data_IF_356200693925
#
_entry.id   IF_356200693925
#
_cell.length_a   1.000
_cell.length_b   1.000
_cell.length_c   1.000
_cell.angle_alpha   90.00
_cell.angle_beta   90.00
_cell.angle_gamma   90.00
#
_symmetry.space_group_name_H-M   'P 1'
#
loop_
_entity.id
_entity.type
_entity.pdbx_description
1 polymer ?
#
# COMPACT_ATOMS: atom_id res chain seq x y z
N UNK A 1 31.58 -22.36 3.52
CA UNK A 1 31.72 -20.64 3.63
C UNK A 1 30.41 -20.25 2.04
N UNK A 2 29.37 -19.95 2.17
CA UNK A 2 28.60 -19.28 1.39
C UNK A 2 29.17 -17.82 1.88
N UNK A 3 28.69 -16.57 0.92
CA UNK A 3 28.62 -15.53 1.34
C UNK A 3 27.53 -15.00 1.52
N UNK A 4 27.14 -15.16 2.67
CA UNK A 4 25.45 -14.82 2.35
C UNK A 4 25.39 -12.98 3.07
N UNK A 5 25.69 -12.45 1.33
CA UNK A 5 24.32 -11.47 1.12
C UNK A 5 23.50 -11.54 1.61
N UNK A 6 22.96 -11.22 2.86
CA UNK A 6 21.54 -10.64 3.16
C UNK A 6 20.92 -9.68 2.28
N UNK A 7 20.07 -9.71 1.44
CA UNK A 7 19.71 -8.60 1.15
C UNK A 7 19.16 -7.45 2.05
N UNK A 8 19.28 -6.64 2.25
CA UNK A 8 18.61 -5.80 3.03
C UNK A 8 17.42 -5.34 2.24
N UNK A 9 16.22 -5.72 2.57
CA UNK A 9 14.76 -5.10 2.11
C UNK A 9 15.03 -3.52 2.63
N UNK A 10 13.43 -3.14 2.21
CA UNK A 10 13.31 -1.91 3.02
C UNK A 10 12.27 -1.73 2.39
N UNK A 11 11.48 -0.51 3.05
CA UNK A 11 10.44 0.35 2.76
C UNK A 11 10.32 1.49 2.78
N UNK A 12 10.26 2.66 1.55
CA UNK A 12 10.34 4.01 1.66
C UNK A 12 9.09 4.80 0.70
N UNK A 13 8.15 6.08 1.48
CA UNK A 13 7.54 6.63 0.77
C UNK A 13 8.17 8.22 0.73
N UNK A 14 9.01 8.45 -0.93
CA UNK A 14 8.86 9.80 -1.63
C UNK A 14 7.54 10.50 -1.68
N UNK A 15 7.76 11.37 -0.72
CA UNK A 15 6.82 12.70 -0.65
C UNK A 15 6.88 13.69 -1.89
N UNK A 16 5.99 14.19 -2.88
CA UNK A 16 6.27 15.40 -3.77
C UNK A 16 6.16 16.73 -2.75
N UNK A 17 7.55 17.28 -2.70
CA UNK A 17 6.83 18.97 -1.77
C UNK A 17 5.83 19.73 -2.12
N UNK A 18 5.61 20.13 -0.89
CA UNK A 18 3.99 20.88 -1.02
C UNK A 18 2.84 19.70 -0.40
N UNK A 19 3.04 18.42 -0.09
CA UNK A 19 1.67 17.71 0.34
C UNK A 19 2.15 17.61 1.72
N UNK A 20 1.44 18.02 2.79
CA UNK A 20 1.80 18.20 3.97
C UNK A 20 1.26 16.46 4.23
N UNK A 21 2.43 16.06 6.07
CA UNK A 21 2.10 14.89 5.91
C UNK A 21 2.85 15.25 7.14
N UNK A 22 2.28 13.73 8.45
CA UNK A 22 2.86 13.63 9.57
C UNK A 22 3.70 12.15 9.69
N UNK A 23 4.81 11.56 9.67
CA UNK A 23 5.16 10.02 9.54
C UNK A 23 4.27 9.68 10.75
N UNK A 24 4.63 8.45 10.71
CA UNK A 24 3.91 7.36 12.02
C UNK A 24 4.97 6.61 12.81
N UNK A 25 6.04 7.22 13.47
CA UNK A 25 6.56 6.57 14.00
C UNK A 25 6.29 5.16 14.98
N UNK A 26 4.92 5.09 14.99
CA UNK A 26 4.68 3.74 16.26
C UNK A 26 3.68 3.06 15.37
N UNK A 27 4.06 2.05 14.71
CA UNK A 27 3.04 0.89 14.22
C UNK A 27 3.28 -0.28 14.74
N UNK A 28 2.49 -1.16 14.54
CA UNK A 28 1.94 -2.14 15.08
C UNK A 28 3.30 -3.36 14.45
N UNK A 29 3.58 -4.63 15.28
CA UNK A 29 4.83 -4.97 15.34
C UNK A 29 4.32 -5.98 14.39
N UNK A 30 4.89 -6.40 13.20
CA UNK A 30 4.39 -7.58 12.02
C UNK A 30 5.99 -8.12 11.24
N UNK A 31 5.72 -8.98 10.55
CA UNK A 31 6.72 -9.72 10.33
C UNK A 31 7.07 -9.43 8.82
N UNK A 32 6.38 -8.75 8.53
CA UNK A 32 6.76 -7.79 7.12
C UNK A 32 6.99 -6.20 7.35
N UNK A 33 8.08 -5.52 6.70
CA UNK A 33 8.51 -3.94 6.37
C UNK A 33 8.05 -3.55 6.33
N UNK A 34 7.61 -2.25 6.65
CA UNK A 34 6.84 -1.15 6.71
C UNK A 34 7.09 -0.20 6.46
N UNK A 35 6.64 0.88 6.28
CA UNK A 35 6.67 2.27 6.34
C UNK A 35 5.45 3.02 6.34
N UNK A 36 5.44 4.47 7.17
CA UNK A 36 3.36 4.93 7.34
C UNK A 36 3.74 6.25 7.12
N UNK A 37 3.13 6.88 6.38
CA UNK A 37 2.52 8.76 6.35
C UNK A 37 0.80 8.69 6.94
N UNK A 38 0.57 9.99 7.71
CA UNK A 38 -0.80 10.57 7.64
C UNK A 38 -0.90 11.39 6.71
N UNK A 39 -1.69 11.51 5.43
CA UNK A 39 -1.63 12.67 4.93
C UNK A 39 -2.58 13.81 6.28
N UNK A 40 -2.06 14.96 6.26
CA UNK A 40 -2.68 16.30 6.76
C UNK A 40 -3.99 16.75 6.48
N UNK A 41 -4.25 16.66 5.29
CA UNK A 41 -5.70 17.06 4.59
C UNK A 41 -6.50 16.84 4.59
N UNK A 42 -6.61 15.09 4.61
CA UNK A 42 -7.64 14.23 4.31
C UNK A 42 -7.43 13.41 5.66
N UNK A 43 -5.74 12.92 6.24
CA UNK A 43 -6.41 12.20 7.35
C UNK A 43 -6.05 10.59 7.41
N UNK A 44 -5.53 10.35 5.51
CA UNK A 44 -5.52 9.16 5.22
C UNK A 44 -4.54 8.57 5.84
N UNK A 45 -4.27 7.49 6.38
CA UNK A 45 -3.27 6.70 6.35
C UNK A 45 -3.13 6.33 5.15
N UNK A 46 -1.49 6.16 4.94
CA UNK A 46 -0.60 5.15 3.95
C UNK A 46 0.18 4.54 4.31
N UNK A 47 0.36 3.09 4.10
CA UNK A 47 1.33 2.29 4.38
C UNK A 47 1.90 1.80 3.26
N UNK A 48 3.52 2.19 3.27
CA UNK A 48 4.11 1.23 2.51
C UNK A 48 4.30 0.02 2.66
N UNK A 49 3.89 -1.14 2.27
CA UNK A 49 4.44 -2.67 2.95
C UNK A 49 5.54 -3.43 1.73
N UNK A 50 6.58 -3.99 2.38
CA UNK A 50 7.58 -5.20 1.88
C UNK A 50 6.89 -6.29 2.83
N UNK A 51 6.80 -7.40 1.46
CA UNK A 51 6.98 -8.48 2.45
C UNK A 51 7.96 -9.60 1.88
N UNK A 52 8.89 -10.02 2.76
CA UNK A 52 9.51 -11.21 2.10
C UNK A 52 9.23 -12.25 1.87
N UNK A 53 9.75 -13.05 0.83
CA UNK A 53 9.38 -14.77 0.00
C UNK A 53 8.14 -15.33 1.16
N UNK A 54 9.23 -15.92 2.18
CA UNK A 54 8.75 -16.65 3.40
C UNK A 54 8.10 -16.60 4.21
N UNK A 55 6.88 -14.89 4.77
CA UNK A 55 6.52 -14.76 5.41
C UNK A 55 4.98 -14.32 5.19
N UNK A 56 4.04 -15.09 5.91
CA UNK A 56 2.92 -14.52 5.11
C UNK A 56 2.28 -13.70 6.40
N UNK A 57 1.67 -12.74 5.45
CA UNK A 57 0.70 -11.34 6.31
C UNK A 57 -0.21 -12.23 6.65
N UNK A 58 -0.42 -12.18 8.41
CA UNK A 58 -1.65 -12.61 8.88
C UNK A 58 -2.76 -11.41 8.92
N UNK A 59 -4.23 -11.96 8.81
CA UNK A 59 -5.28 -11.04 9.36
C UNK A 59 -5.02 -10.53 10.18
N UNK A 60 -4.33 -10.65 11.27
CA UNK A 60 -4.33 -9.65 12.53
C UNK A 60 -3.62 -8.94 12.13
N UNK A 61 -2.39 -8.76 11.58
CA UNK A 61 -1.36 -7.99 11.13
C UNK A 61 -2.15 -6.77 10.30
N UNK A 62 -2.74 -7.19 9.35
CA UNK A 62 -3.72 -6.38 8.42
C UNK A 62 -4.55 -5.60 9.52
N UNK A 63 -5.33 -6.55 10.14
CA UNK A 63 -6.74 -5.69 11.10
C UNK A 63 -5.89 -4.43 11.99
N UNK A 64 -4.92 -4.72 12.35
CA UNK A 64 -3.87 -3.67 13.31
C UNK A 64 -3.75 -2.37 12.91
N UNK A 65 -3.03 -2.86 10.99
CA UNK A 65 -2.82 -1.81 10.24
C UNK A 65 -4.11 -0.66 10.01
N UNK A 66 -5.26 -1.58 9.79
CA UNK A 66 -6.48 -0.99 9.28
C UNK A 66 -7.51 -0.37 10.60
N UNK A 67 -6.51 -0.55 11.72
CA UNK A 67 -7.14 -0.08 12.81
C UNK A 67 -6.64 1.27 13.39
N UNK A 68 -5.20 1.49 12.58
CA UNK A 68 -4.27 2.77 12.87
C UNK A 68 -5.44 3.81 12.70
N UNK A 69 -6.41 3.53 11.88
CA UNK A 69 -7.12 5.08 10.75
C UNK A 69 -8.27 4.82 10.54
N UNK A 70 -9.28 5.46 10.43
CA UNK A 70 -10.77 5.62 9.84
C UNK A 70 -10.32 5.30 8.56
N UNK A 71 -9.58 6.21 7.42
CA UNK A 71 -9.24 6.05 5.90
C UNK A 71 -7.71 5.69 6.05
N UNK A 72 -7.13 4.60 5.16
CA UNK A 72 -6.66 3.36 5.14
C UNK A 72 -5.98 2.93 3.65
N UNK A 73 -5.03 3.47 3.12
CA UNK A 73 -4.53 2.85 2.09
C UNK A 73 -3.38 2.11 2.92
N UNK A 74 -3.05 0.57 1.74
CA UNK A 74 -1.79 -0.38 2.23
C UNK A 74 -1.45 -0.80 0.72
N UNK A 75 -0.10 -0.58 0.55
CA UNK A 75 0.05 -0.44 -0.89
C UNK A 75 1.76 -1.08 -1.02
N UNK A 76 2.15 -1.91 -1.92
CA UNK A 76 3.43 -2.50 -1.77
C UNK A 76 3.85 -3.90 -2.29
N UNK A 77 4.48 -4.68 -2.04
CA UNK A 77 4.97 -5.91 -2.17
C UNK A 77 4.32 -6.81 -1.30
N UNK A 78 3.41 -7.67 -1.92
CA UNK A 78 2.68 -8.49 -0.62
C UNK A 78 3.41 -10.15 -0.96
N UNK A 79 4.06 -10.59 -1.91
CA UNK A 79 4.07 -11.70 -2.32
C UNK A 79 3.02 -13.00 -2.24
N UNK A 80 1.94 -12.33 -2.55
CA UNK A 80 0.65 -13.40 -2.05
C UNK A 80 0.41 -13.49 -3.74
N UNK A 81 0.04 -14.82 -4.14
CA UNK A 81 -0.37 -15.33 -5.54
C UNK A 81 -1.99 -15.94 -5.42
N UNK A 82 -2.71 -15.27 -6.43
CA UNK A 82 -4.18 -16.27 -6.27
C UNK A 82 -4.55 -16.03 -7.62
N UNK A 83 -5.37 -16.74 -7.91
CA UNK A 83 -5.76 -16.63 -9.10
C UNK A 83 -6.77 -15.19 -9.72
N UNK A 84 -7.71 -15.31 -8.10
CA UNK A 84 -8.21 -13.43 -8.49
C UNK A 84 -7.56 -12.82 -9.09
N UNK A 85 -6.58 -12.69 -9.11
CA UNK A 85 -5.72 -11.46 -9.62
C UNK A 85 -4.37 -12.23 -10.44
N UNK A 86 -4.56 -13.40 -10.99
CA UNK A 86 -3.88 -13.19 -12.45
C UNK A 86 -2.87 -14.06 -11.82
N UNK A 87 -2.38 -15.21 -10.98
CA UNK A 87 -1.21 -15.69 -10.89
C UNK A 87 -2.21 -17.27 -10.92
N UNK A 88 -0.98 -17.66 -11.98
CA UNK A 88 -1.26 -19.24 -12.08
C UNK A 88 -0.63 -20.40 -11.23
N UNK A 89 0.02 -19.88 -9.76
CA UNK A 89 0.29 -20.80 -8.82
C UNK A 89 0.11 -19.77 -7.84
N UNK A 90 -0.92 -20.22 -7.57
CA UNK A 90 -1.73 -19.43 -5.95
C UNK A 90 -1.15 -20.44 -4.56
N UNK A 91 -0.70 -18.87 -3.85
CA UNK A 91 -0.13 -19.81 -2.50
C UNK A 91 -1.92 -19.39 -1.37
N UNK A 92 -2.27 -20.75 -1.42
CA UNK A 92 -3.58 -20.54 -0.64
C UNK A 92 -3.69 -20.02 1.09
N UNK A 93 -2.31 -19.98 1.69
CA UNK A 93 -2.20 -19.09 2.88
C UNK A 93 -2.04 -17.90 2.85
N UNK A 94 -1.99 -17.18 1.43
CA UNK A 94 -2.03 -15.64 1.91
C UNK A 94 -3.13 -14.95 0.47
N UNK A 95 -4.59 -15.26 1.39
CA UNK A 95 -5.61 -14.87 0.60
C UNK A 95 -6.08 -13.58 1.08
N UNK A 96 -5.97 -12.84 0.44
CA UNK A 96 -6.92 -11.19 0.51
C UNK A 96 -8.17 -11.28 0.13
N UNK A 97 -9.11 -11.07 0.84
CA UNK A 97 -10.56 -10.54 0.41
C UNK A 97 -11.27 -9.59 1.10
N UNK A 98 -12.23 -9.18 -0.05
CA UNK A 98 -12.81 -7.79 0.55
C UNK A 98 -13.49 -8.20 1.97
N UNK A 99 -13.60 -7.38 3.18
CA UNK A 99 -13.86 -7.91 3.99
C UNK A 99 -14.46 -6.00 4.69
N UNK A 100 -16.04 -6.33 4.89
CA UNK A 100 -17.23 -4.86 5.24
C UNK A 100 -16.14 -3.88 4.39
N UNK A 101 -15.59 -3.07 5.10
CA UNK A 101 -15.35 -1.84 4.66
C UNK A 101 -13.28 -1.39 3.92
N UNK A 102 -13.03 -3.18 3.71
CA UNK A 102 -11.78 -3.19 3.60
C UNK A 102 -12.19 -3.80 1.94
N UNK A 103 -11.14 -2.95 1.10
CA UNK A 103 -11.09 -3.43 -0.48
C UNK A 103 -10.13 -4.00 -1.02
N UNK A 104 -9.76 -4.86 -1.91
CA UNK A 104 -8.96 -5.48 -2.30
C UNK A 104 -8.76 -4.66 -3.79
N UNK A 105 -7.65 -4.05 -4.39
CA UNK A 105 -7.26 -3.84 -5.72
C UNK A 105 -6.22 -4.05 -6.27
N UNK A 106 -6.26 -4.53 -7.75
CA UNK A 106 -5.36 -5.04 -8.06
C UNK A 106 -5.24 -5.03 -9.67
N UNK A 107 -4.09 -5.47 -10.20
CA UNK A 107 -3.97 -4.95 -11.63
C UNK A 107 -4.57 -6.36 -12.37
N UNK A 108 -4.89 -6.26 -13.53
CA UNK A 108 -5.30 -7.30 -14.40
C UNK A 108 -3.76 -7.81 -15.40
N UNK A 109 -2.76 -7.40 -15.33
CA UNK A 109 -1.90 -7.58 -15.97
C UNK A 109 -0.67 -7.72 -14.76
N UNK A 110 0.42 -8.70 -14.93
CA UNK A 110 1.52 -8.82 -14.04
C UNK A 110 2.09 -7.37 -13.84
N UNK A 111 2.53 -7.88 -12.18
CA UNK A 111 3.74 -6.52 -11.50
C UNK A 111 5.06 -7.09 -11.79
N UNK A 112 5.24 -8.09 -11.69
CA UNK A 112 6.45 -9.02 -11.52
C UNK A 112 6.68 -9.60 -12.52
N UNK A 113 7.95 -9.57 -13.57
CA UNK A 113 9.01 -10.19 -14.40
C UNK A 113 9.72 -11.16 -14.39
N UNK A 114 9.84 -12.32 -13.58
CA UNK A 114 11.02 -12.61 -13.38
C UNK A 114 12.26 -12.83 -14.43
N UNK A 115 13.26 -12.70 -13.97
CA UNK A 115 13.96 -12.81 -14.98
C UNK A 115 14.56 -14.35 -15.49
N UNK A 116 14.11 -15.28 -14.68
CA UNK A 116 14.28 -16.54 -15.01
C UNK A 116 13.57 -17.54 -15.95
N UNK A 117 12.12 -16.44 -16.73
CA UNK A 117 11.24 -16.82 -17.60
C UNK A 117 10.38 -17.78 -16.71
N UNK A 118 10.32 -16.98 -15.20
CA UNK A 118 9.48 -18.00 -14.92
C UNK A 118 8.02 -17.29 -15.06
N UNK A 119 6.28 -17.48 -14.80
CA UNK A 119 5.43 -17.12 -15.04
C UNK A 119 5.50 -15.85 -13.95
N UNK A 120 5.01 -14.87 -15.14
CA UNK A 120 5.09 -13.56 -14.46
C UNK A 120 3.47 -13.32 -13.34
N UNK A 121 3.56 -12.38 -12.19
CA UNK A 121 2.72 -12.71 -11.39
C UNK A 121 2.45 -11.16 -10.76
N UNK A 122 1.19 -11.24 -10.30
CA UNK A 122 0.74 -9.52 -9.85
C UNK A 122 0.85 -10.35 -8.27
N UNK A 123 1.73 -9.56 -7.72
CA UNK A 123 2.35 -9.70 -6.15
C UNK A 123 2.27 -8.21 -5.55
N UNK A 124 2.16 -7.41 -6.32
CA UNK A 124 2.19 -5.67 -5.73
C UNK A 124 0.62 -5.36 -5.71
N UNK A 125 -0.17 -5.23 -4.40
CA UNK A 125 -1.20 -5.50 -4.34
C UNK A 125 -1.54 -3.84 -3.47
N UNK A 126 -2.76 -3.71 -3.58
CA UNK A 126 -2.96 -2.83 -3.00
C UNK A 126 -4.68 -2.53 -2.34
N UNK A 127 -4.96 -2.36 -0.71
CA UNK A 127 -5.37 -2.64 0.09
C UNK A 127 -6.11 -1.29 0.34
N UNK A 128 -7.51 -0.80 0.58
CA UNK A 128 -8.18 0.27 0.88
C UNK A 128 -9.17 0.24 2.36
N UNK A 129 -9.35 0.56 3.02
CA UNK A 129 -10.33 1.03 3.80
C UNK A 129 -11.03 2.47 4.10
N UNK A 130 -12.59 2.07 3.78
CA UNK A 130 -13.73 3.22 3.95
C UNK A 130 -13.11 4.30 2.89
N UNK A 131 -12.12 4.10 1.66
CA UNK A 131 -12.42 4.71 0.60
C UNK A 131 -13.14 4.06 -0.91
N UNK A 132 -14.12 5.09 -1.22
CA UNK A 132 -14.75 4.98 -2.01
C UNK A 132 -14.50 5.57 -3.49
N UNK A 133 -14.80 4.63 -4.48
CA UNK A 133 -14.96 5.47 -5.82
C UNK A 133 -13.34 5.12 -6.23
N UNK A 134 -12.77 4.52 -5.45
CA UNK A 134 -10.81 4.16 -5.97
C UNK A 134 -10.73 3.69 -7.43
N UNK A 135 -9.86 4.14 -8.17
CA UNK A 135 -9.92 3.93 -9.61
C UNK A 135 -8.88 2.62 -9.84
N UNK A 136 -8.84 1.63 -10.39
CA UNK A 136 -8.14 0.59 -10.96
C UNK A 136 -7.00 0.71 -11.32
N UNK A 137 -6.03 0.37 -10.75
CA UNK A 137 -4.78 0.46 -10.27
C UNK A 137 -4.49 0.63 -12.26
N UNK A 138 -3.22 1.05 -12.35
CA UNK A 138 -2.40 0.77 -13.74
C UNK A 138 -0.98 0.48 -13.60
N UNK A 139 -0.79 -0.79 -13.95
CA UNK A 139 1.37 -0.99 -14.38
C UNK A 139 1.78 -0.28 -15.98
N UNK A 140 2.83 0.26 -15.30
CA UNK A 140 3.98 1.30 -16.25
C UNK A 140 5.31 0.07 -16.39
N UNK A 141 5.21 -0.26 -17.41
CA UNK A 141 6.49 -0.98 -17.84
C UNK A 141 8.25 -0.81 -16.84
N UNK A 142 8.95 -0.70 -16.17
CA UNK A 142 9.92 -0.11 -16.16
C UNK A 142 11.28 -1.04 -16.64
N UNK A 143 12.26 -0.52 -17.54
CA UNK A 143 13.44 -1.04 -18.29
C UNK A 143 14.58 -1.68 -17.32
N UNK A 144 14.74 -1.53 -16.01
CA UNK A 144 15.85 -1.65 -15.51
C UNK A 144 15.38 -2.58 -13.95
N UNK A 145 14.08 -3.02 -14.13
CA UNK A 145 13.25 -3.74 -12.89
C UNK A 145 12.52 -5.01 -13.32
N UNK A 146 12.63 -6.03 -12.72
CA UNK A 146 11.63 -6.88 -12.56
C UNK A 146 10.39 -6.66 -12.05
N UNK A 147 10.08 -5.86 -11.26
CA UNK A 147 8.83 -5.23 -11.29
C UNK A 147 8.52 -4.03 -12.02
N UNK A 148 7.42 -3.76 -12.52
CA UNK A 148 6.51 -2.97 -12.79
C UNK A 148 6.32 -1.94 -11.60
N UNK A 149 6.14 -0.37 -12.51
CA UNK A 149 5.45 0.62 -11.75
C UNK A 149 3.84 0.18 -11.23
N UNK A 150 3.23 0.46 -9.98
CA UNK A 150 2.07 0.34 -9.68
C UNK A 150 1.34 1.84 -9.40
N UNK A 151 0.97 2.46 -10.44
CA UNK A 151 -0.03 3.92 -10.31
C UNK A 151 -1.60 3.57 -10.07
N UNK A 152 -1.64 4.76 -8.61
CA UNK A 152 -3.44 4.60 -8.32
C UNK A 152 -3.65 6.17 -8.49
N UNK A 153 -4.52 6.42 -8.79
CA UNK A 153 -5.08 7.72 -8.03
C UNK A 153 -5.63 7.86 -7.61
N UNK A 154 -6.05 8.69 -6.54
CA UNK A 154 -7.02 8.85 -5.75
C UNK A 154 -7.55 9.95 -5.69
N UNK A 155 -9.01 10.01 -5.80
CA UNK A 155 -9.68 10.57 -6.46
C UNK A 155 -9.96 11.81 -5.69
N UNK A 156 -11.14 12.99 -5.47
CA UNK A 156 -11.20 13.45 -4.32
C UNK A 156 -12.06 12.82 -3.44
N UNK A 157 -10.85 12.29 -2.61
CA UNK A 157 -11.64 12.23 -1.26
C UNK A 157 -12.70 12.92 -0.47
N UNK A 158 -13.93 12.86 -0.76
CA UNK A 158 -14.66 13.81 -0.01
C UNK A 158 -14.17 13.22 1.57
N UNK A 159 -13.77 14.44 1.77
CA UNK A 159 -13.76 14.88 3.08
C UNK A 159 -15.11 15.03 4.04
N UNK A 160 -15.63 14.53 4.36
CA UNK A 160 -16.56 14.65 5.19
C UNK A 160 -16.50 15.77 6.35
N UNK A 161 -16.66 17.04 6.48
CA UNK A 161 -16.80 17.85 7.31
C UNK A 161 -15.25 18.33 7.66
N UNK A 162 -14.61 18.93 6.63
CA UNK A 162 -13.98 20.08 6.98
C UNK A 162 -13.97 21.18 7.91
N UNK A 163 -14.77 21.34 8.71
CA UNK A 163 -15.30 22.64 10.05
C UNK A 163 -13.91 23.75 9.37
N UNK A 164 -14.21 24.43 8.44
CA UNK A 164 -13.10 25.60 7.62
C UNK A 164 -13.18 26.55 9.03
N UNK A 165 -12.35 26.68 9.82
CA UNK A 165 -12.24 27.86 11.14
C UNK A 165 -11.69 29.05 10.11
N UNK A 166 -12.51 30.29 9.79
CA UNK A 166 -12.16 31.11 9.25
C UNK A 166 -11.65 31.97 10.37
N UNK A 167 -10.22 31.94 11.22
CA UNK A 167 -9.91 33.26 11.52
C UNK A 167 -9.93 34.34 11.04
N UNK A 168 -10.70 35.89 11.16
CA UNK A 168 -10.36 37.26 10.44
C UNK A 168 -9.82 37.80 12.04
N UNK A 169 -8.24 37.87 11.69
CA UNK A 169 -7.81 38.97 12.39
C UNK A 169 -8.12 40.69 11.98
N UNK A 170 -9.25 41.10 13.03
CA UNK A 170 -9.01 42.28 13.07
C UNK A 170 -7.95 43.04 14.25
N UNK A 171 -7.32 43.97 13.27
CA UNK A 171 -6.20 44.94 14.01
C UNK A 171 -6.87 45.17 15.15
N UNK A 172 -5.88 44.97 16.45
CA UNK A 172 -6.14 45.63 17.58
C UNK A 172 -5.32 47.37 17.31
N UNK A 173 -6.13 48.20 18.27
CA UNK A 173 -5.72 49.50 17.84
C UNK A 173 -5.96 50.67 17.53
#
# INVERSE_FOLDING_TARGET
MSDGVTHAGGTALLIRRGIPFSEMNKLPATFFEKTAIRLSTTGILVVGIYNRPDNTITEKELRDLFNMGNKVIILGDTKAKHTRWGCNRPNPSKNYRDKHDIHLHFLENPTHYPANNSTPTTIDLLLTKNLHNFPKPMSLAKPNSDHNQVVVHIGNVQVDDVTKYITSYKNTN
#
